data_IF_546541612317
#
_entry.id   IF_546541612317
#
_cell.length_a   1.000
_cell.length_b   1.000
_cell.length_c   1.000
_cell.angle_alpha   90.00
_cell.angle_beta   90.00
_cell.angle_gamma   90.00
#
_symmetry.space_group_name_H-M   'P 1'
#
loop_
_entity.id
_entity.type
_entity.pdbx_description
1 polymer ?
#
# COMPACT_ATOMS: atom_id res chain seq x y z
N UNK A 1 1.80 -25.54 15.67
CA UNK A 1 3.28 -24.17 15.75
C UNK A 1 1.48 -23.10 16.23
N UNK A 2 2.40 -22.35 16.96
CA UNK A 2 1.14 -21.16 17.15
C UNK A 2 1.41 -20.41 15.72
N UNK A 3 -0.47 -20.12 15.39
CA UNK A 3 0.13 -19.26 14.16
C UNK A 3 0.53 -17.95 14.99
N UNK A 4 0.82 -17.27 13.68
CA UNK A 4 1.28 -15.80 14.00
C UNK A 4 0.08 -14.86 13.25
N UNK A 5 -0.12 -13.70 13.48
CA UNK A 5 -0.83 -13.07 12.81
C UNK A 5 -0.08 -13.06 11.13
N UNK A 6 1.04 -12.63 11.04
CA UNK A 6 1.76 -12.72 9.81
C UNK A 6 1.36 -13.32 9.14
N UNK A 7 1.43 -15.04 9.20
CA UNK A 7 1.02 -16.21 8.79
C UNK A 7 -0.57 -16.30 8.21
N UNK A 8 -1.38 -15.46 8.84
CA UNK A 8 -2.66 -15.33 8.86
C UNK A 8 -3.26 -13.92 8.11
N UNK A 9 -2.52 -12.88 7.59
CA UNK A 9 -2.88 -11.60 7.18
C UNK A 9 -1.80 -11.19 6.60
N UNK A 10 -2.45 -10.43 5.23
CA UNK A 10 -1.81 -9.48 4.50
C UNK A 10 -2.42 -8.41 4.49
N UNK A 11 -1.65 -7.34 5.37
CA UNK A 11 -2.04 -5.83 5.21
C UNK A 11 -1.77 -4.88 3.63
N UNK A 12 -2.93 -4.40 3.10
CA UNK A 12 -3.77 -3.77 2.16
C UNK A 12 -3.88 -2.47 2.60
N UNK A 13 -3.02 -1.54 2.03
CA UNK A 13 -2.77 -0.32 2.27
C UNK A 13 -3.21 0.69 1.08
N UNK A 14 -4.43 0.87 0.79
CA UNK A 14 -4.45 1.80 -0.06
C UNK A 14 -4.57 3.51 -0.27
N UNK A 15 -4.03 3.87 -0.90
CA UNK A 15 -3.84 5.36 -0.82
C UNK A 15 -4.09 6.00 -2.47
N UNK A 16 -4.53 7.16 -2.29
CA UNK A 16 -4.30 8.12 -3.49
C UNK A 16 -4.17 9.49 -3.76
N UNK A 17 -4.30 10.29 -4.33
CA UNK A 17 -3.56 12.20 -4.70
C UNK A 17 -4.81 12.75 -3.71
N UNK A 18 -4.11 13.10 -2.17
CA UNK A 18 -4.30 14.21 -2.00
C UNK A 18 -3.92 15.49 -1.77
N UNK A 19 -4.38 16.84 -1.36
CA UNK A 19 -3.98 17.71 -1.46
C UNK A 19 -2.92 18.34 -0.77
N UNK A 20 -2.48 17.23 0.03
CA UNK A 20 -0.81 17.70 0.69
C UNK A 20 0.05 16.70 0.37
N UNK A 21 -0.05 16.07 -0.81
CA UNK A 21 1.37 15.56 -1.34
C UNK A 21 1.92 16.27 -1.97
N UNK A 22 3.23 16.46 -1.67
CA UNK A 22 3.95 15.01 -1.44
C UNK A 22 4.25 14.78 0.08
N UNK A 23 3.70 15.33 1.02
CA UNK A 23 3.85 15.24 2.59
C UNK A 23 2.93 13.02 2.68
N UNK A 24 4.22 12.56 3.71
CA UNK A 24 3.55 11.20 4.33
C UNK A 24 3.31 11.31 5.36
N UNK A 25 2.90 12.40 6.03
CA UNK A 25 2.40 13.11 7.22
C UNK A 25 1.48 11.94 7.73
N UNK A 26 0.16 12.03 6.97
CA UNK A 26 -1.02 11.17 7.44
C UNK A 26 -0.51 9.77 7.03
N UNK A 27 0.54 9.04 6.19
CA UNK A 27 0.25 7.89 6.58
C UNK A 27 1.54 7.56 7.59
N UNK A 28 2.24 8.19 8.01
CA UNK A 28 3.14 7.66 9.14
C UNK A 28 2.08 7.44 10.21
N UNK A 29 1.33 8.69 10.33
CA UNK A 29 0.52 8.25 11.80
C UNK A 29 -0.19 6.92 11.36
N UNK A 30 -0.68 6.52 10.21
CA UNK A 30 -1.44 5.68 10.20
C UNK A 30 -0.79 4.41 10.24
N UNK A 31 0.72 4.42 10.14
CA UNK A 31 1.44 3.35 10.60
C UNK A 31 2.39 3.12 11.95
N UNK A 32 2.27 4.17 12.19
CA UNK A 32 2.32 4.17 13.72
C UNK A 32 1.24 3.96 15.05
N UNK A 33 -0.48 4.24 14.51
CA UNK A 33 -1.13 3.31 14.77
C UNK A 33 -1.14 2.03 14.69
N UNK A 34 -0.47 1.49 13.73
CA UNK A 34 -0.75 0.06 14.04
C UNK A 34 0.14 -0.94 15.17
N UNK A 35 0.91 0.10 15.48
CA UNK A 35 1.30 -0.55 16.80
C UNK A 35 0.22 -1.32 18.07
N UNK A 36 -1.22 -0.37 17.77
CA UNK A 36 -2.21 -0.97 18.33
C UNK A 36 -2.81 -2.42 18.35
N UNK A 37 -2.55 -2.77 17.07
CA UNK A 37 -3.14 -3.98 16.71
C UNK A 37 -1.15 -5.43 17.01
N UNK A 38 -1.43 -5.88 18.30
CA UNK A 38 -0.15 -6.63 18.11
C UNK A 38 -0.03 -7.90 17.07
N UNK A 39 0.97 -7.65 16.82
CA UNK A 39 1.54 -8.24 15.35
C UNK A 39 1.28 -7.63 13.92
N UNK A 40 0.49 -6.33 13.67
CA UNK A 40 0.38 -5.89 12.76
C UNK A 40 1.40 -5.49 12.09
N UNK A 41 2.53 -5.09 12.44
CA UNK A 41 3.58 -4.24 11.89
C UNK A 41 4.41 -5.59 11.27
N UNK A 42 3.79 -6.91 12.03
CA UNK A 42 4.99 -7.94 11.23
C UNK A 42 4.39 -9.09 9.82
N UNK A 43 3.08 -7.96 9.43
CA UNK A 43 2.46 -9.09 8.40
C UNK A 43 2.74 -8.50 7.24
N UNK A 44 2.85 -9.44 6.55
CA UNK A 44 3.38 -9.03 4.90
C UNK A 44 2.09 -7.78 4.19
N UNK A 45 2.42 -6.44 3.30
CA UNK A 45 2.07 -5.51 3.27
C UNK A 45 2.33 -5.23 2.06
N UNK A 46 0.80 -4.84 1.60
CA UNK A 46 0.94 -3.91 -0.04
C UNK A 46 0.55 -2.78 0.24
N UNK A 47 1.04 -1.66 -0.23
CA UNK A 47 1.08 -0.21 -0.22
C UNK A 47 0.49 -0.30 -2.10
N UNK A 48 -0.63 0.49 -2.22
CA UNK A 48 -1.34 0.43 -3.34
C UNK A 48 -1.83 1.90 -3.67
N UNK A 49 -1.45 2.28 -5.02
CA UNK A 49 -1.92 3.89 -5.19
C UNK A 49 -2.79 3.72 -6.35
N UNK A 50 -3.71 4.15 -6.04
CA UNK A 50 -5.42 3.45 -6.93
C UNK A 50 -5.07 4.61 -8.32
N UNK A 51 -4.06 5.31 -8.56
CA UNK A 51 -4.15 5.82 -9.96
C UNK A 51 -4.74 7.62 -10.09
N UNK A 52 -4.78 7.89 -10.95
CA UNK A 52 -5.08 9.42 -11.35
C UNK A 52 -6.22 9.61 -12.81
N UNK A 53 -6.92 10.52 -12.64
CA UNK A 53 -7.08 11.51 -14.02
C UNK A 53 -6.40 12.62 -14.21
N UNK A 54 -5.77 12.53 -15.10
CA UNK A 54 -4.71 14.07 -15.63
C UNK A 54 -5.84 14.76 -16.25
N UNK A 55 -5.89 16.37 -15.89
CA UNK A 55 -7.20 16.99 -16.56
C UNK A 55 -5.92 17.85 -17.24
N UNK A 56 -6.07 18.07 -19.10
CA UNK A 56 -5.68 18.56 -19.82
C UNK A 56 -5.99 20.29 -19.85
N UNK A 57 -7.38 20.44 -19.52
CA UNK A 57 -7.84 22.09 -19.42
C UNK A 57 -7.66 22.93 -17.75
N UNK A 58 -7.54 24.20 -17.90
CA UNK A 58 -7.70 24.59 -16.74
C UNK A 58 -9.23 24.46 -16.06
N UNK A 59 -9.12 24.63 -14.45
CA UNK A 59 -10.43 24.57 -13.66
C UNK A 59 -9.98 23.52 -12.46
N UNK A 60 -10.45 24.16 -11.59
CA UNK A 60 -10.22 23.55 -10.48
C UNK A 60 -10.12 22.10 -10.17
N UNK A 61 -9.36 21.35 -9.45
CA UNK A 61 -8.76 19.58 -9.04
C UNK A 61 -9.85 19.50 -8.52
N UNK A 62 -10.17 18.07 -8.23
CA UNK A 62 -11.05 17.44 -7.81
C UNK A 62 -10.64 15.89 -7.28
N UNK A 63 -9.87 16.40 -6.01
CA UNK A 63 -9.28 15.15 -5.30
C UNK A 63 -10.27 14.05 -5.20
N UNK A 64 -11.41 13.83 -4.84
CA UNK A 64 -12.06 12.61 -5.10
C UNK A 64 -12.87 12.25 -6.37
N UNK A 65 -12.06 12.56 -6.96
CA UNK A 65 -12.13 12.02 -8.18
C UNK A 65 -10.70 11.58 -9.05
N UNK A 66 -9.88 11.59 -7.98
CA UNK A 66 -8.56 12.14 -8.71
C UNK A 66 -8.21 12.64 -9.91
N UNK A 67 -8.86 13.36 -10.57
CA UNK A 67 -8.98 14.58 -11.21
C UNK A 67 -7.84 15.29 -10.94
N UNK A 68 -6.79 15.47 -11.34
CA UNK A 68 -5.85 16.17 -10.74
C UNK A 68 -4.76 17.06 -12.00
N UNK A 69 -4.42 18.48 -11.80
CA UNK A 69 -3.22 18.92 -12.71
C UNK A 69 -2.23 18.31 -12.89
N UNK A 70 -1.10 18.93 -13.57
CA UNK A 70 0.38 18.51 -13.98
C UNK A 70 0.95 18.67 -12.83
N UNK A 71 0.71 19.66 -12.13
CA UNK A 71 2.02 20.28 -10.88
C UNK A 71 1.93 19.19 -9.64
N UNK A 72 -0.01 19.11 -9.14
CA UNK A 72 -0.64 18.06 -8.72
C UNK A 72 0.08 16.73 -8.84
N UNK A 73 -0.72 15.95 -9.85
CA UNK A 73 0.12 14.69 -10.53
C UNK A 73 1.99 15.02 -10.41
N UNK A 74 2.97 16.03 -9.95
CA UNK A 74 4.24 15.85 -10.19
C UNK A 74 4.22 15.63 -8.18
N UNK A 75 3.55 16.13 -7.82
CA UNK A 75 3.37 16.39 -6.32
C UNK A 75 3.02 14.40 -5.66
N UNK A 76 1.84 14.16 -6.54
CA UNK A 76 1.75 12.78 -6.65
C UNK A 76 2.39 11.86 -6.78
N UNK A 77 3.18 11.73 -7.82
CA UNK A 77 4.35 11.17 -8.41
C UNK A 77 5.33 10.84 -7.17
N UNK A 78 5.58 11.95 -6.59
CA UNK A 78 6.58 12.37 -5.54
C UNK A 78 6.22 11.57 -4.19
N UNK A 79 5.02 11.49 -3.60
CA UNK A 79 4.39 10.92 -2.73
C UNK A 79 4.49 9.42 -2.48
N UNK A 80 4.65 8.52 -3.93
CA UNK A 80 4.47 7.35 -4.45
C UNK A 80 5.80 7.05 -3.65
N UNK A 81 6.51 7.62 -4.25
CA UNK A 81 8.11 7.33 -3.81
C UNK A 81 8.57 7.26 -2.47
N UNK A 82 8.28 8.51 -1.88
CA UNK A 82 8.14 9.04 0.12
C UNK A 82 7.56 8.08 0.69
N UNK A 83 6.25 7.29 -0.04
CA UNK A 83 5.21 6.44 0.94
C UNK A 83 5.92 5.20 1.05
N UNK A 84 6.93 4.66 -0.51
CA UNK A 84 7.43 3.61 -0.09
C UNK A 84 8.64 3.59 0.81
N UNK A 85 9.39 4.71 0.71
CA UNK A 85 10.60 4.45 1.63
C UNK A 85 9.72 4.94 3.29
N UNK A 86 8.52 5.39 3.44
CA UNK A 86 7.99 5.21 4.47
C UNK A 86 7.44 4.00 5.60
N UNK A 87 7.11 3.26 4.13
CA UNK A 87 6.31 1.52 4.51
C UNK A 87 8.23 0.29 4.83
N UNK A 88 9.35 0.97 3.70
CA UNK A 88 10.09 0.57 4.08
C UNK A 88 11.31 0.22 5.77
N UNK A 89 10.75 1.77 6.38
CA UNK A 89 11.19 1.89 7.45
C UNK A 89 10.54 1.63 8.40
N UNK A 90 9.30 1.78 8.23
CA UNK A 90 8.40 0.95 9.27
C UNK A 90 8.50 -0.64 9.37
N UNK A 91 8.74 -1.43 8.32
CA UNK A 91 9.11 -2.53 8.00
C UNK A 91 10.49 -3.10 8.49
N UNK A 92 11.04 -2.24 8.50
CA UNK A 92 12.53 -2.62 8.98
C UNK A 92 13.57 -3.00 7.89
N UNK A 93 13.53 -2.80 6.75
CA UNK A 93 13.96 -2.52 5.30
C UNK A 93 14.93 -1.61 5.39
N UNK A 94 15.43 -0.53 6.82
CA UNK A 94 16.63 0.45 6.62
C UNK A 94 17.55 -0.52 7.70
N UNK A 95 17.63 -0.91 8.24
CA UNK A 95 18.45 -1.59 8.82
C UNK A 95 19.53 -3.15 8.40
N UNK A 96 18.52 -3.34 7.43
CA UNK A 96 19.65 -4.20 6.28
C UNK A 96 20.86 -3.98 6.35
N UNK A 97 21.83 -4.76 6.85
CA UNK A 97 23.62 -5.27 6.95
C UNK A 97 23.33 -4.95 5.35
N UNK A 98 24.40 -4.50 4.91
CA UNK A 98 25.28 -4.71 3.76
C UNK A 98 25.35 -5.96 2.47
N UNK A 99 25.55 -7.00 4.11
CA UNK A 99 25.15 -8.43 4.02
C UNK A 99 24.22 -9.35 3.72
N UNK A 100 22.77 -8.79 3.88
CA UNK A 100 21.42 -9.50 3.66
C UNK A 100 21.11 -9.52 2.20
N UNK A 101 20.52 -10.78 1.65
CA UNK A 101 20.02 -10.86 0.38
C UNK A 101 18.82 -9.76 0.31
N UNK A 102 18.95 -8.76 -0.12
CA UNK A 102 17.48 -8.02 -0.53
C UNK A 102 17.76 -8.17 -1.91
N UNK A 103 16.25 -8.83 -2.27
CA UNK A 103 16.22 -8.75 -3.56
C UNK A 103 14.48 -7.95 -4.10
N UNK A 104 15.21 -7.30 -4.35
CA UNK A 104 13.89 -5.58 -5.01
C UNK A 104 13.68 -6.13 -7.11
N UNK A 105 12.26 -6.84 -7.11
CA UNK A 105 11.86 -7.24 -8.44
C UNK A 105 11.05 -5.95 -8.78
N UNK A 106 10.93 -5.65 -10.08
CA UNK A 106 9.83 -4.82 -11.17
C UNK A 106 9.30 -5.66 -11.82
N UNK A 107 7.56 -5.82 -12.09
CA UNK A 107 7.33 -5.93 -13.41
C UNK A 107 6.15 -4.86 -13.57
N UNK A 108 5.67 -4.67 -14.64
CA UNK A 108 4.70 -3.80 -15.76
C UNK A 108 3.51 -4.94 -16.14
N UNK A 109 2.29 -4.40 -15.93
CA UNK A 109 1.45 -5.32 -16.51
C UNK A 109 0.19 -4.32 -17.12
N UNK A 110 -0.43 -4.48 -18.21
CA UNK A 110 -1.36 -4.12 -18.75
C UNK A 110 -2.83 -4.73 -18.31
N UNK A 111 -3.63 -3.33 -17.46
CA UNK A 111 -5.26 -4.00 -17.59
C UNK A 111 -6.24 -3.27 -17.63
N UNK A 112 -7.51 -3.71 -17.98
CA UNK A 112 -8.35 -3.43 -18.98
C UNK A 112 -9.47 -2.63 -17.79
N UNK A 113 -9.37 -1.32 -17.95
CA UNK A 113 -10.62 -0.86 -17.18
C UNK A 113 -11.85 -0.69 -18.41
N UNK A 114 -12.77 -1.73 -17.78
CA UNK A 114 -14.08 -1.56 -18.99
C UNK A 114 -13.74 -1.67 -20.28
N UNK A 115 -14.30 -1.69 -21.47
CA UNK A 115 -14.38 -1.93 -22.79
C UNK A 115 -12.98 -1.40 -23.51
N UNK A 116 -12.68 -0.16 -23.09
CA UNK A 116 -11.89 0.54 -24.26
C UNK A 116 -10.69 1.06 -23.09
N UNK A 117 -10.85 1.36 -22.20
CA UNK A 117 -10.02 2.16 -21.41
C UNK A 117 -8.66 1.05 -20.60
N UNK A 118 -7.13 1.11 -20.66
CA UNK A 118 -6.41 0.41 -20.32
C UNK A 118 -5.80 0.98 -19.51
N UNK A 119 -4.47 0.82 -18.36
CA UNK A 119 -3.82 1.33 -17.57
C UNK A 119 -2.72 0.71 -17.44
N UNK A 120 -1.66 1.01 -16.86
CA UNK A 120 -0.47 0.22 -16.65
C UNK A 120 -0.25 -0.04 -15.20
N UNK A 121 -0.25 -1.26 -14.76
CA UNK A 121 0.24 -1.20 -13.09
C UNK A 121 1.71 -1.55 -12.87
N UNK A 122 2.58 -1.52 -12.25
CA UNK A 122 3.97 -1.43 -12.03
C UNK A 122 3.70 -1.95 -10.30
N UNK A 123 4.42 -3.33 -10.27
CA UNK A 123 4.59 -3.76 -9.25
C UNK A 123 6.18 -4.01 -8.99
N UNK A 124 6.19 -3.49 -7.47
CA UNK A 124 7.45 -3.40 -7.39
C UNK A 124 7.31 -4.24 -5.80
N UNK A 125 7.79 -5.42 -5.88
CA UNK A 125 8.17 -6.43 -4.72
C UNK A 125 9.50 -6.55 -3.80
N UNK A 126 9.64 -6.27 -2.72
CA UNK A 126 10.75 -6.19 -1.51
C UNK A 126 10.60 -7.51 -1.26
N UNK A 127 11.85 -8.38 -1.04
CA UNK A 127 12.16 -9.33 -0.27
C UNK A 127 13.11 -9.35 0.52
N UNK A 128 13.14 -9.73 1.98
CA UNK A 128 14.41 -9.22 2.64
C UNK A 128 14.21 -10.79 3.68
N UNK A 129 15.13 -11.33 4.11
CA UNK A 129 15.27 -12.53 4.69
C UNK A 129 14.33 -12.33 6.27
N UNK A 130 13.62 -12.71 7.01
CA UNK A 130 13.55 -12.64 8.26
C UNK A 130 12.45 -11.40 8.24
N UNK A 131 12.38 -10.67 7.16
CA UNK A 131 11.07 -9.38 7.39
C UNK A 131 10.19 -9.62 6.70
N UNK A 132 8.86 -8.98 7.35
CA UNK A 132 7.32 -9.14 6.53
C UNK A 132 8.01 -8.57 5.30
N UNK A 133 6.86 -9.14 3.69
CA UNK A 133 7.44 -9.04 2.36
C UNK A 133 6.63 -8.05 2.27
N UNK A 134 6.86 -6.95 1.66
CA UNK A 134 6.91 -5.31 1.20
C UNK A 134 6.47 -5.70 -0.63
N UNK A 135 5.00 -5.53 -0.90
CA UNK A 135 4.74 -4.61 -2.33
C UNK A 135 4.65 -3.40 -2.65
N UNK A 136 4.94 -2.57 -3.17
CA UNK A 136 4.17 -1.23 -3.79
C UNK A 136 3.25 -1.37 -5.30
N UNK A 137 2.05 -1.16 -5.04
CA UNK A 137 1.48 -0.95 -6.38
C UNK A 137 0.94 0.04 -7.28
N UNK A 138 1.40 1.11 -8.17
CA UNK A 138 1.33 1.89 -8.70
C UNK A 138 0.46 1.78 -10.62
N UNK A 139 -0.30 3.01 -10.30
CA UNK A 139 -1.86 2.68 -11.47
C UNK A 139 -1.10 3.71 -12.58
N UNK A 140 -1.21 3.77 -13.98
CA UNK A 140 -0.82 5.22 -14.48
C UNK A 140 -2.53 5.57 -14.99
N UNK A 141 -3.45 5.01 -14.63
CA UNK A 141 -4.65 5.51 -14.46
C UNK A 141 -5.53 5.34 -13.53
N UNK A 142 -6.71 6.04 -13.18
CA UNK A 142 -7.34 5.91 -11.82
C UNK A 142 -8.18 4.54 -12.00
N UNK A 143 -8.25 3.35 -11.30
CA UNK A 143 -9.12 2.49 -11.34
C UNK A 143 -10.08 2.37 -10.36
N UNK A 144 -9.42 3.10 -9.30
CA UNK A 144 -10.44 3.34 -8.24
C UNK A 144 -10.69 1.62 -7.09
N UNK A 145 -10.60 2.39 -5.80
CA UNK A 145 -10.57 1.38 -4.71
C UNK A 145 -10.72 -0.21 -5.34
N UNK A 146 -11.84 -0.50 -5.62
CA UNK A 146 -12.07 -1.63 -5.48
C UNK A 146 -11.50 -2.70 -6.79
N UNK A 147 -10.97 -1.94 -7.59
CA UNK A 147 -10.37 -2.85 -8.67
C UNK A 147 -8.60 -2.65 -8.35
N UNK A 148 -8.35 -1.38 -7.44
CA UNK A 148 -7.07 -1.55 -6.95
C UNK A 148 -6.61 -2.73 -5.65
N UNK A 149 -7.56 -2.66 -4.93
CA UNK A 149 -7.80 -3.90 -3.86
C UNK A 149 -7.64 -5.08 -4.83
N UNK A 150 -8.39 -5.72 -5.97
CA UNK A 150 -8.60 -6.58 -6.29
C UNK A 150 -6.85 -7.22 -7.30
N UNK A 151 -6.07 -5.88 -7.91
CA UNK A 151 -4.58 -5.70 -8.12
C UNK A 151 -4.00 -6.50 -7.19
N UNK A 152 -3.90 -5.80 -6.12
CA UNK A 152 -2.96 -6.24 -4.83
C UNK A 152 -3.08 -7.95 -4.11
N UNK A 153 -5.14 -8.21 -4.32
CA UNK A 153 -5.13 -9.44 -3.87
C UNK A 153 -4.11 -10.25 -4.91
N UNK A 154 -4.02 -10.47 -5.78
CA UNK A 154 -2.49 -11.34 -7.09
C UNK A 154 -1.45 -11.47 -6.07
N UNK A 155 -0.89 -10.94 -4.77
CA UNK A 155 0.06 -10.89 -4.30
C UNK A 155 -0.33 -11.59 -2.94
N UNK A 156 -1.46 -11.80 -2.97
CA UNK A 156 -1.65 -12.15 -1.48
C UNK A 156 -1.75 -13.63 -1.18
N UNK A 157 -1.15 -13.92 -0.22
CA UNK A 157 -0.50 -15.65 -0.26
C UNK A 157 -1.34 -16.05 0.98
N UNK A 158 -1.80 -15.04 2.25
CA UNK A 158 -2.15 -15.61 3.32
C UNK A 158 -3.65 -15.39 3.71
N UNK A 159 -4.26 -16.90 4.15
CA UNK A 159 -5.57 -17.05 4.47
C UNK A 159 -6.88 -15.72 4.38
N UNK A 160 -6.22 -14.75 5.37
CA UNK A 160 -7.07 -13.69 5.20
C UNK A 160 -6.22 -12.25 4.99
N UNK A 161 -7.14 -11.12 4.60
CA UNK A 161 -6.32 -9.93 4.42
C UNK A 161 -6.94 -8.69 5.31
N UNK A 162 -6.53 -7.88 5.75
CA UNK A 162 -6.77 -6.26 6.23
C UNK A 162 -6.43 -5.40 5.16
N UNK A 163 -7.90 -4.76 4.75
CA UNK A 163 -7.86 -3.69 3.86
C UNK A 163 -7.85 -2.30 4.66
N UNK A 164 -7.01 -1.66 4.23
CA UNK A 164 -7.36 -0.39 5.15
C UNK A 164 -6.72 0.67 4.34
N UNK A 165 -7.32 1.80 4.87
CA UNK A 165 -6.96 3.32 3.72
C UNK A 165 -6.14 4.10 4.76
N UNK A 166 -5.45 5.02 4.24
CA UNK A 166 -4.02 5.55 4.39
C UNK A 166 -4.25 6.58 5.40
N UNK A 167 -5.82 7.14 5.28
CA UNK A 167 -6.37 7.83 6.25
C UNK A 167 -7.19 7.37 7.84
N UNK A 168 -6.90 6.30 8.00
CA UNK A 168 -7.15 5.94 9.40
C UNK A 168 -6.27 5.25 10.34
N UNK A 169 -6.44 6.01 11.20
CA UNK A 169 -5.83 5.46 12.59
C UNK A 169 -6.23 4.49 13.24
N UNK A 170 -5.53 3.64 13.66
CA UNK A 170 -6.16 2.73 15.06
C UNK A 170 -5.75 4.26 15.87
N UNK A 171 -7.53 4.18 17.09
CA UNK A 171 -7.33 5.45 18.15
C UNK A 171 -7.18 4.32 19.45
N UNK A 172 -7.24 3.21 19.16
CA UNK A 172 -7.47 2.27 20.86
C UNK A 172 -6.89 0.83 20.27
N UNK A 173 -6.10 -0.35 21.53
CA UNK A 173 -5.86 -1.05 21.29
C UNK A 173 -7.18 -1.94 20.67
N UNK A 174 -6.74 -2.93 20.00
CA UNK A 174 -7.00 -4.31 19.32
C UNK A 174 -7.10 -5.57 19.44
N UNK A 175 -7.85 -6.09 20.90
CA UNK A 175 -7.42 -7.51 21.35
C UNK A 175 -7.81 -8.46 20.21
N UNK A 176 -6.37 -8.93 19.96
CA UNK A 176 -6.32 -10.13 18.96
C UNK A 176 -6.38 -11.62 19.86
N UNK A 177 -7.40 -11.90 19.59
CA UNK A 177 -7.08 -13.12 20.80
C UNK A 177 -7.49 -14.04 20.24
N UNK A 178 -6.81 -15.01 20.08
CA UNK A 178 -6.73 -16.47 19.78
C UNK A 178 -7.61 -17.43 20.42
N UNK A 179 -9.03 -16.89 19.53
CA UNK A 179 -10.06 -18.00 19.94
C UNK A 179 -9.97 -19.43 19.33
N UNK A 180 -8.48 -19.78 18.69
CA UNK A 180 -9.00 -21.49 18.09
C UNK A 180 -7.47 -22.17 19.22
N UNK A 181 -8.12 -22.63 20.11
CA UNK A 181 -8.44 -23.94 20.84
C UNK A 181 -9.12 -24.71 21.04
N UNK A 182 -9.55 -26.01 20.82
CA UNK A 182 -10.82 -26.63 21.14
C UNK A 182 -12.26 -27.03 20.07
N UNK A 183 -12.38 -27.08 18.56
CA UNK A 183 -12.56 -27.72 18.32
C UNK A 183 -12.26 -29.52 17.42
#
# INVERSE_FOLDING_TARGET
MATSLRDLVTVIVTTSAIPSNPSTSVLEDVLTSFSFVPGLNSCDTILTCDGYVLKSTEGESKFKSMRINEDELANYLEYQERARIVFRRHLGYEDADAGSLHSSTSSTSTIRIGARLRAETTVVSDVLDGKPSFHTITCTKRLGFALAVREALKLVTTPYILIHQHDWTFLTHVPVTYYWTDL
#
